data_IF_272382808074
#
_entry.id   IF_272382808074
#
_cell.length_a   1.000
_cell.length_b   1.000
_cell.length_c   1.000
_cell.angle_alpha   90.00
_cell.angle_beta   90.00
_cell.angle_gamma   90.00
#
_symmetry.space_group_name_H-M   'P 1'
#
loop_
_entity.id
_entity.type
_entity.pdbx_description
1 polymer ?
#
# COMPACT_ATOMS: atom_id res chain seq x y z
N UNK A 1 -35.20 11.48 8.68
CA UNK A 1 -34.15 10.34 9.07
C UNK A 1 -33.60 10.60 7.40
N UNK A 2 -32.46 11.40 7.50
CA UNK A 2 -31.76 11.58 5.77
C UNK A 2 -30.98 10.49 5.22
N UNK A 3 -31.47 10.42 4.68
CA UNK A 3 -30.78 8.56 3.67
C UNK A 3 -29.42 9.30 3.52
N UNK A 4 -28.83 8.67 4.18
CA UNK A 4 -27.16 8.67 3.79
C UNK A 4 -26.92 7.29 3.02
N UNK A 5 -27.15 7.68 1.55
CA UNK A 5 -26.84 6.78 0.41
C UNK A 5 -26.41 7.37 -0.42
N UNK A 6 -25.64 8.81 -0.12
CA UNK A 6 -25.02 8.86 -1.61
C UNK A 6 -23.53 8.76 -0.99
N UNK A 7 -22.80 8.27 -2.70
CA UNK A 7 -21.15 8.28 -2.48
C UNK A 7 -21.05 9.20 -3.06
N UNK A 8 -19.76 9.79 -2.50
CA UNK A 8 -18.75 11.07 -2.87
C UNK A 8 -17.92 10.76 -3.96
N UNK A 9 -18.56 11.29 -5.34
CA UNK A 9 -17.84 11.16 -6.87
C UNK A 9 -16.68 11.89 -7.03
N UNK A 10 -15.87 12.77 -5.96
CA UNK A 10 -15.34 13.58 -6.14
C UNK A 10 -13.78 13.20 -6.70
N UNK A 11 -13.22 12.45 -6.25
CA UNK A 11 -12.03 11.56 -6.68
C UNK A 11 -12.04 10.89 -7.40
N UNK A 12 -13.52 10.71 -8.21
CA UNK A 12 -13.03 10.15 -9.72
C UNK A 12 -13.20 11.19 -10.75
N UNK A 13 -14.44 12.21 -10.30
CA UNK A 13 -14.04 13.65 -11.02
C UNK A 13 -12.92 14.11 -11.20
N UNK A 14 -11.90 13.72 -10.62
CA UNK A 14 -10.28 14.72 -10.06
C UNK A 14 -9.65 13.77 -11.10
N UNK A 15 -10.35 12.31 -11.60
CA UNK A 15 -9.50 11.60 -12.00
C UNK A 15 -8.15 10.62 -10.93
N UNK A 16 -8.51 10.96 -9.73
CA UNK A 16 -7.29 10.82 -8.85
C UNK A 16 -6.89 9.03 -9.11
N UNK A 17 -5.72 9.13 -9.22
CA UNK A 17 -4.82 7.66 -9.73
C UNK A 17 -4.27 6.74 -8.43
N UNK A 18 -4.70 5.60 -8.64
CA UNK A 18 -4.56 4.77 -7.21
C UNK A 18 -4.03 3.42 -8.10
N UNK A 19 -2.70 2.99 -7.59
CA UNK A 19 -2.03 1.79 -7.80
C UNK A 19 -2.36 0.92 -6.68
N UNK A 20 -3.18 -0.29 -6.99
CA UNK A 20 -3.56 -1.46 -6.58
C UNK A 20 -2.80 -2.88 -6.20
N UNK A 21 -1.95 -2.78 -5.26
CA UNK A 21 -0.60 -3.63 -5.07
C UNK A 21 -0.87 -4.99 -4.50
N UNK A 22 0.01 -6.10 -5.01
CA UNK A 22 -0.53 -7.20 -4.63
C UNK A 22 0.75 -7.59 -3.31
N UNK A 23 0.10 -7.47 -1.96
CA UNK A 23 1.28 -7.55 -1.10
C UNK A 23 1.98 -8.89 -0.20
N UNK A 24 2.93 -9.41 -0.29
CA UNK A 24 3.10 -10.99 0.35
C UNK A 24 2.63 -10.64 2.07
N UNK A 25 2.33 -11.80 3.12
CA UNK A 25 1.86 -11.32 3.72
C UNK A 25 3.07 -11.44 5.23
N UNK A 26 4.32 -11.58 5.10
CA UNK A 26 5.05 -11.55 5.43
C UNK A 26 5.49 -10.06 5.67
N UNK A 27 5.32 -9.33 4.54
CA UNK A 27 5.74 -7.93 4.04
C UNK A 27 4.72 -7.00 4.93
N UNK A 28 3.63 -7.29 5.26
CA UNK A 28 2.95 -6.48 5.75
C UNK A 28 2.95 -6.62 7.19
N UNK A 29 2.90 -7.93 7.60
CA UNK A 29 3.13 -8.33 9.25
C UNK A 29 4.67 -7.35 9.49
N UNK A 30 5.86 -7.10 8.59
CA UNK A 30 6.74 -6.35 8.74
C UNK A 30 6.29 -4.51 8.95
N UNK A 31 5.12 -4.23 8.27
CA UNK A 31 5.01 -2.99 8.47
C UNK A 31 3.84 -2.84 9.64
N UNK A 32 3.41 -3.65 9.98
CA UNK A 32 2.55 -3.44 11.14
C UNK A 32 3.67 -3.49 12.51
N UNK A 33 5.20 -3.59 12.55
CA UNK A 33 5.61 -3.22 13.39
C UNK A 33 6.57 -1.55 13.57
N UNK A 34 5.77 -0.57 12.18
CA UNK A 34 6.89 0.47 12.01
C UNK A 34 6.05 0.90 13.24
N UNK A 35 7.29 2.06 13.57
CA UNK A 35 6.96 3.18 15.21
C UNK A 35 6.65 4.34 14.51
N UNK A 36 5.52 4.90 14.93
CA UNK A 36 4.84 6.07 14.92
C UNK A 36 5.32 7.12 13.77
N UNK A 37 5.96 7.38 13.32
CA UNK A 37 5.69 7.74 11.84
C UNK A 37 4.94 6.86 10.46
N UNK A 38 4.84 5.62 11.09
CA UNK A 38 4.17 5.29 9.78
C UNK A 38 4.91 5.10 8.48
N UNK A 39 6.20 4.90 8.58
CA UNK A 39 7.41 5.27 7.39
C UNK A 39 8.14 3.87 7.34
N UNK A 40 7.75 2.57 6.35
CA UNK A 40 8.06 1.36 6.09
C UNK A 40 8.93 1.22 5.29
N UNK A 41 9.40 2.11 4.66
CA UNK A 41 10.40 1.97 3.43
C UNK A 41 10.24 2.75 2.35
N UNK A 42 11.22 2.69 1.12
CA UNK A 42 11.01 2.87 0.17
C UNK A 42 10.70 2.67 -1.16
N UNK A 43 9.82 3.16 -1.89
CA UNK A 43 9.27 3.05 -3.54
C UNK A 43 10.08 3.70 -4.54
N UNK A 44 11.07 3.05 -5.21
CA UNK A 44 12.17 3.09 -6.34
C UNK A 44 11.36 3.05 -7.77
N UNK A 45 11.45 3.90 -8.62
CA UNK A 45 10.84 3.58 -10.24
C UNK A 45 12.23 4.25 -10.81
N UNK A 46 12.25 3.23 -11.59
CA UNK A 46 13.58 2.97 -12.72
C UNK A 46 12.91 3.08 -13.86
N UNK A 47 13.29 4.26 -14.91
CA UNK A 47 13.07 3.59 -16.11
C UNK A 47 14.34 3.21 -17.28
N UNK A 48 14.51 2.27 -17.40
CA UNK A 48 16.00 1.63 -18.05
C UNK A 48 15.25 1.18 -19.67
N UNK A 49 15.95 1.54 -20.62
CA UNK A 49 15.31 0.91 -22.06
C UNK A 49 13.79 0.90 -22.40
N UNK A 50 12.99 1.93 -21.89
CA UNK A 50 11.61 1.49 -22.27
C UNK A 50 10.90 0.77 -21.07
N UNK A 51 11.73 -0.02 -20.66
CA UNK A 51 11.12 -0.79 -19.45
C UNK A 51 10.70 0.27 -18.44
N UNK A 52 9.84 0.17 -17.52
CA UNK A 52 9.72 0.87 -16.16
C UNK A 52 9.56 -0.19 -14.84
N UNK A 53 10.82 -0.19 -14.28
CA UNK A 53 11.07 -1.22 -13.23
C UNK A 53 10.50 -0.29 -11.95
N UNK A 54 9.90 -0.81 -11.05
CA UNK A 54 9.40 -0.56 -9.79
C UNK A 54 10.07 -1.33 -8.78
N UNK A 55 10.36 -1.07 -7.81
CA UNK A 55 11.01 -2.04 -6.66
C UNK A 55 10.52 -1.16 -5.37
N UNK A 56 10.24 -1.74 -3.73
CA UNK A 56 9.84 -1.27 -2.47
C UNK A 56 11.02 -2.26 -1.49
N UNK A 57 11.91 -1.41 -1.32
CA UNK A 57 12.56 -1.20 -0.25
C UNK A 57 12.34 -0.68 1.12
N UNK A 58 12.98 -2.05 2.21
CA UNK A 58 12.12 -1.98 3.43
C UNK A 58 13.57 -1.33 4.41
N UNK A 59 12.63 -0.25 5.48
CA UNK A 59 13.63 0.27 5.93
C UNK A 59 14.28 -0.65 6.79
N UNK A 60 15.97 -0.04 7.08
CA UNK A 60 16.60 -0.95 8.00
C UNK A 60 15.88 -1.72 9.48
N UNK A 61 15.39 -0.81 9.85
CA UNK A 61 14.90 -0.59 11.23
C UNK A 61 13.75 -1.94 11.16
N UNK A 62 13.23 -2.16 10.09
CA UNK A 62 11.87 -2.95 10.15
C UNK A 62 12.88 -4.11 9.60
N UNK A 63 13.99 -4.28 9.00
CA UNK A 63 14.31 -5.60 8.60
C UNK A 63 15.11 -6.21 9.65
N UNK A 64 16.04 -5.24 10.81
CA UNK A 64 16.74 -6.25 11.46
C UNK A 64 15.23 -6.49 13.15
N UNK A 65 14.28 -5.59 12.81
CA UNK A 65 13.29 -6.46 13.75
C UNK A 65 12.26 -7.38 13.56
N UNK A 66 12.49 -7.73 12.35
CA UNK A 66 11.78 -9.10 11.74
C UNK A 66 12.66 -10.55 12.07
N UNK A 67 14.09 -10.08 12.43
CA UNK A 67 15.50 -11.13 12.44
C UNK A 67 15.98 -10.56 13.91
N UNK A 68 15.39 -10.49 14.81
CA UNK A 68 15.02 -10.76 16.04
C UNK A 68 14.12 -11.45 16.57
N UNK A 69 13.12 -11.71 16.40
CA UNK A 69 11.71 -12.48 16.72
C UNK A 69 12.06 -13.91 16.44
N UNK A 70 12.94 -14.54 15.91
CA UNK A 70 13.09 -16.00 15.34
C UNK A 70 14.46 -16.26 15.81
N UNK A 71 14.44 -17.12 17.41
CA UNK A 71 15.13 -18.48 17.78
C UNK A 71 14.87 -19.14 16.96
N UNK A 72 15.20 -19.23 15.63
CA UNK A 72 15.39 -20.61 14.86
C UNK A 72 16.08 -19.97 13.31
N UNK A 73 17.14 -19.88 12.92
CA UNK A 73 17.63 -20.40 11.85
C UNK A 73 17.02 -19.48 10.44
N UNK A 74 17.36 -18.31 10.24
CA UNK A 74 17.28 -17.55 8.52
C UNK A 74 16.30 -17.59 7.59
N UNK A 75 15.20 -16.80 8.30
CA UNK A 75 14.74 -16.08 6.98
C UNK A 75 15.04 -14.50 6.83
N UNK A 76 15.95 -14.02 6.56
CA UNK A 76 16.31 -13.00 5.91
C UNK A 76 15.31 -12.09 5.46
N UNK A 77 14.53 -11.14 5.41
CA UNK A 77 13.40 -11.22 4.80
C UNK A 77 14.12 -9.79 4.00
N UNK A 78 13.68 -10.35 2.34
CA UNK A 78 14.78 -9.73 1.42
C UNK A 78 14.50 -8.20 1.54
N UNK A 79 15.58 -7.01 1.38
CA UNK A 79 15.42 -5.73 1.65
C UNK A 79 14.11 -5.34 0.46
N UNK A 80 14.69 -5.66 -0.66
CA UNK A 80 14.16 -5.62 -2.08
C UNK A 80 13.17 -6.58 -2.46
N UNK A 81 12.30 -5.60 -2.91
CA UNK A 81 10.73 -6.47 -3.59
C UNK A 81 10.63 -5.63 -5.19
N UNK A 82 10.81 -6.62 -6.03
CA UNK A 82 10.75 -5.95 -7.15
C UNK A 82 9.01 -5.56 -7.47
N UNK A 83 8.34 -4.72 -7.76
CA UNK A 83 6.71 -5.01 -8.22
C UNK A 83 6.78 -5.31 -9.75
N UNK A 84 5.72 -6.31 -10.13
CA UNK A 84 5.01 -6.66 -11.28
C UNK A 84 4.59 -5.75 -11.86
N UNK A 85 4.59 -5.22 -12.58
CA UNK A 85 3.27 -4.58 -13.28
C UNK A 85 2.18 -5.11 -14.08
N UNK A 86 1.31 -5.18 -13.99
CA UNK A 86 0.12 -5.91 -14.57
C UNK A 86 -0.98 -4.85 -15.10
N UNK A 87 -1.19 -5.36 -16.39
CA UNK A 87 -2.28 -4.69 -17.03
C UNK A 87 -3.81 -5.00 -16.33
N UNK A 88 -5.05 -3.86 -15.89
CA UNK A 88 -6.24 -3.92 -15.47
C UNK A 88 -7.27 -4.51 -16.82
N UNK A 89 -6.82 -5.17 -17.77
CA UNK A 89 -7.86 -4.54 -18.98
C UNK A 89 -8.78 -6.15 -18.85
N UNK A 90 -9.91 -5.67 -18.98
CA UNK A 90 -11.47 -6.35 -18.97
C UNK A 90 -11.92 -6.30 -17.55
N UNK A 91 -11.60 -4.75 -16.77
CA UNK A 91 -12.38 -3.89 -15.49
C UNK A 91 -12.60 -3.07 -15.19
N UNK A 92 -13.05 -2.03 -15.10
CA UNK A 92 -12.95 -1.01 -13.78
C UNK A 92 -13.05 -1.47 -12.94
N UNK A 93 -12.05 -0.62 -11.91
CA UNK A 93 -11.76 -0.45 -10.54
C UNK A 93 -11.67 0.99 -10.07
N UNK A 94 -12.37 0.36 -8.69
CA UNK A 94 -12.60 1.98 -8.51
C UNK A 94 -12.91 1.90 -7.11
N UNK A 95 -11.83 3.09 -6.05
CA UNK A 95 -12.26 2.78 -4.76
C UNK A 95 -13.07 4.03 -3.75
N UNK A 96 -13.81 2.90 -2.62
CA UNK A 96 -14.47 3.95 -1.86
C UNK A 96 -13.76 3.94 -0.02
N UNK A 97 -14.03 4.66 0.18
CA UNK A 97 -13.86 4.56 1.59
C UNK A 97 -15.13 4.86 2.04
N UNK A 98 -15.36 3.48 3.60
CA UNK A 98 -16.50 3.98 4.21
C UNK A 98 -15.91 4.46 5.67
N UNK A 99 -16.17 6.07 6.32
CA UNK A 99 -15.57 6.01 7.39
C UNK A 99 -16.86 5.88 8.59
N UNK A 100 -16.30 5.62 9.71
CA UNK A 100 -17.52 5.19 11.33
C UNK A 100 -17.70 6.51 11.42
N UNK A 101 -18.19 7.68 11.27
CA UNK A 101 -18.29 8.56 11.62
C UNK A 101 -18.97 8.76 9.71
N UNK A 102 -20.33 9.62 10.26
CA UNK A 102 -21.35 9.69 8.95
C UNK A 102 -20.64 10.66 8.31
N UNK A 103 -19.64 11.44 8.22
CA UNK A 103 -19.00 12.72 7.90
C UNK A 103 -17.68 12.01 6.96
N UNK A 104 -17.71 12.32 5.83
CA UNK A 104 -16.82 11.83 4.77
C UNK A 104 -15.15 12.96 5.75
N UNK A 105 -14.28 12.38 6.07
CA UNK A 105 -13.08 12.40 6.70
C UNK A 105 -12.10 11.88 5.63
N UNK A 106 -11.22 12.73 4.83
CA UNK A 106 -10.19 12.93 4.55
C UNK A 106 -9.24 12.17 5.38
N UNK A 107 -8.22 11.69 5.28
CA UNK A 107 -7.11 10.87 5.34
C UNK A 107 -7.42 10.07 6.63
N UNK A 108 -7.86 8.88 6.90
CA UNK A 108 -7.35 7.90 7.39
C UNK A 108 -8.20 6.78 7.95
N UNK A 109 -7.80 5.55 7.15
CA UNK A 109 -8.67 4.16 7.52
C UNK A 109 -7.38 2.91 7.51
N UNK A 110 -7.57 2.52 8.76
CA UNK A 110 -7.29 1.58 9.24
C UNK A 110 -7.21 0.46 8.34
N UNK A 111 -6.99 -0.77 8.56
CA UNK A 111 -6.99 -2.45 7.66
C UNK A 111 -8.32 -2.49 6.52
N UNK A 112 -7.62 -2.60 5.46
CA UNK A 112 -8.27 -3.64 4.35
C UNK A 112 -6.45 -4.24 3.75
N UNK A 113 -6.29 -5.46 4.05
CA UNK A 113 -4.51 -5.99 2.92
C UNK A 113 -4.90 -5.46 1.10
N UNK A 114 -5.32 -4.65 0.87
CA UNK A 114 -4.81 -4.07 -0.14
C UNK A 114 -4.43 -2.35 -0.04
N UNK A 115 -2.71 -2.43 -0.30
CA UNK A 115 -1.97 -0.70 0.20
C UNK A 115 -2.67 -0.26 -1.20
N UNK A 116 -3.59 0.76 -1.63
CA UNK A 116 -3.29 1.85 -2.26
C UNK A 116 -2.18 2.45 -2.47
N UNK A 117 -1.96 2.53 -3.12
CA UNK A 117 -0.41 3.61 -2.75
C UNK A 117 -0.65 4.92 -4.35
N UNK A 118 -0.77 5.65 -3.10
CA UNK A 118 -0.99 7.46 -3.99
C UNK A 118 0.04 8.14 -4.62
N UNK A 119 0.34 8.06 -5.48
CA UNK A 119 1.36 8.59 -6.09
C UNK A 119 1.21 10.09 -6.44
N UNK A 120 1.18 10.90 -5.81
CA UNK A 120 1.04 12.50 -6.01
C UNK A 120 1.94 13.08 -6.76
#
# INVERSE_FOLDING_TARGET
MSDQTEVNLTGVQQNQGVWLVKVPKYLSQQWDKATEKGEVGKITIGKKQGKTEVCFSLNEELTALGAMDEVNGELQVPKDHPFTMHTVGGQTLAVFSQSDTGQSATDSCSSTLLCLLSVT
#
